data_IF_654240576040
#
_entry.id   IF_654240576040
#
_cell.length_a   1.000
_cell.length_b   1.000
_cell.length_c   1.000
_cell.angle_alpha   90.00
_cell.angle_beta   90.00
_cell.angle_gamma   90.00
#
_symmetry.space_group_name_H-M   'P 1'
#
loop_
_entity.id
_entity.type
_entity.pdbx_description
1 polymer ?
#
# COMPACT_ATOMS: atom_id res chain seq x y z
N UNK A 1 22.99 -33.64 -7.81
CA UNK A 1 23.49 -34.20 -8.39
C UNK A 1 22.83 -35.74 -8.67
N UNK A 2 22.65 -36.00 -9.99
CA UNK A 2 22.09 -38.15 -9.84
C UNK A 2 20.88 -37.73 -10.01
N UNK A 3 19.80 -37.67 -10.06
CA UNK A 3 18.66 -38.78 -10.36
C UNK A 3 17.71 -38.36 -11.61
N UNK A 4 17.80 -37.08 -12.82
CA UNK A 4 16.91 -37.49 -13.65
C UNK A 4 17.78 -37.97 -15.37
N UNK A 5 18.05 -39.29 -14.94
CA UNK A 5 18.36 -39.80 -16.53
C UNK A 5 17.85 -41.26 -16.09
N UNK A 6 16.65 -41.47 -16.58
CA UNK A 6 15.93 -42.95 -16.81
C UNK A 6 14.25 -42.97 -17.01
N UNK A 7 14.42 -42.57 -18.55
CA UNK A 7 13.32 -43.20 -19.29
C UNK A 7 12.76 -42.51 -20.79
N UNK A 8 13.82 -43.38 -21.68
CA UNK A 8 13.81 -42.91 -23.24
C UNK A 8 13.62 -44.12 -23.82
N UNK A 9 12.42 -45.15 -23.12
CA UNK A 9 11.97 -46.22 -23.93
C UNK A 9 11.57 -45.84 -25.60
N UNK A 10 12.84 -46.13 -26.46
CA UNK A 10 12.73 -46.05 -27.93
C UNK A 10 11.42 -46.92 -28.42
N UNK A 11 10.36 -46.34 -29.16
CA UNK A 11 9.47 -47.48 -29.79
C UNK A 11 9.71 -47.25 -30.84
N UNK A 12 10.50 -48.37 -31.41
CA UNK A 12 11.34 -48.43 -32.55
C UNK A 12 9.77 -49.26 -33.80
N UNK A 13 8.94 -47.94 -34.57
CA UNK A 13 8.21 -48.30 -35.76
C UNK A 13 9.16 -48.70 -36.79
N UNK A 14 8.97 -50.05 -37.07
CA UNK A 14 9.75 -50.39 -38.35
C UNK A 14 8.96 -49.29 -39.75
N UNK A 15 9.78 -48.45 -40.24
CA UNK A 15 9.34 -47.75 -41.35
C UNK A 15 9.46 -48.23 -42.80
N UNK A 16 8.36 -48.83 -43.47
CA UNK A 16 8.49 -49.27 -44.75
C UNK A 16 9.31 -48.18 -45.74
N UNK A 17 10.47 -48.57 -45.91
CA UNK A 17 11.40 -48.20 -47.09
C UNK A 17 11.18 -47.87 -48.52
N UNK A 18 10.38 -46.65 -48.58
CA UNK A 18 10.14 -46.29 -49.59
C UNK A 18 11.61 -45.34 -49.88
N UNK A 19 12.25 -44.52 -51.43
CA UNK A 19 12.96 -44.17 -51.33
C UNK A 19 13.05 -42.92 -50.57
N UNK A 20 14.17 -42.57 -49.44
CA UNK A 20 14.28 -41.46 -48.46
C UNK A 20 15.06 -40.52 -49.36
N UNK A 21 14.62 -39.57 -49.88
CA UNK A 21 14.66 -38.63 -50.42
C UNK A 21 15.10 -37.73 -49.03
N UNK A 22 16.26 -37.36 -48.79
CA UNK A 22 16.84 -36.56 -47.58
C UNK A 22 16.12 -35.64 -46.62
N UNK A 23 15.72 -35.77 -45.67
CA UNK A 23 15.08 -34.84 -44.91
C UNK A 23 15.25 -33.00 -45.12
N UNK A 24 16.16 -33.44 -45.50
CA UNK A 24 17.70 -31.21 -45.63
C UNK A 24 17.30 -31.21 -47.05
N UNK A 25 17.09 -32.38 -47.89
CA UNK A 25 17.40 -31.43 -49.79
C UNK A 25 16.98 -30.20 -49.76
N UNK A 26 18.04 -29.76 -50.47
CA UNK A 26 17.93 -28.48 -51.54
C UNK A 26 17.43 -28.56 -52.77
N UNK A 27 16.69 -27.65 -53.30
CA UNK A 27 16.96 -28.22 -55.02
C UNK A 27 18.37 -27.78 -55.58
N UNK A 28 18.64 -26.77 -55.53
CA UNK A 28 20.28 -26.09 -56.14
C UNK A 28 21.14 -26.79 -56.53
N UNK A 29 21.34 -27.30 -57.65
CA UNK A 29 21.73 -27.87 -58.11
C UNK A 29 21.48 -29.53 -58.34
N UNK A 30 20.57 -29.71 -57.89
CA UNK A 30 19.89 -31.33 -58.42
C UNK A 30 18.87 -31.43 -59.75
N UNK A 31 18.95 -32.85 -59.65
CA UNK A 31 18.47 -33.12 -61.09
C UNK A 31 16.62 -32.69 -61.11
N UNK A 32 15.88 -32.20 -59.86
CA UNK A 32 15.07 -31.64 -59.69
C UNK A 32 14.58 -30.75 -59.70
N UNK A 33 15.56 -29.77 -60.15
CA UNK A 33 15.61 -28.43 -59.31
C UNK A 33 14.33 -27.49 -60.61
N UNK A 34 14.01 -27.93 -61.26
CA UNK A 34 13.12 -27.44 -62.81
C UNK A 34 11.48 -27.39 -61.91
N UNK A 35 11.67 -28.79 -61.46
CA UNK A 35 10.47 -29.14 -60.94
C UNK A 35 10.10 -28.89 -59.34
N UNK A 36 10.83 -28.52 -58.55
CA UNK A 36 11.01 -28.01 -57.50
C UNK A 36 10.65 -26.59 -57.51
N UNK A 37 11.26 -25.85 -58.31
CA UNK A 37 11.27 -24.46 -58.32
C UNK A 37 9.96 -23.73 -58.87
N UNK A 38 9.39 -24.81 -59.88
CA UNK A 38 7.67 -24.51 -60.47
C UNK A 38 6.88 -24.71 -59.15
N UNK A 39 7.00 -25.88 -58.85
CA UNK A 39 5.70 -26.13 -57.96
C UNK A 39 5.96 -24.98 -56.67
N UNK A 40 7.69 -24.87 -56.25
CA UNK A 40 7.08 -23.63 -55.08
C UNK A 40 6.97 -22.57 -55.59
N UNK A 41 7.01 -21.76 -56.93
CA UNK A 41 6.15 -21.00 -57.55
C UNK A 41 5.09 -20.92 -57.04
N UNK A 42 4.46 -21.72 -58.25
CA UNK A 42 3.24 -22.04 -58.22
C UNK A 42 2.28 -21.71 -56.79
N UNK A 43 2.83 -23.00 -55.46
CA UNK A 43 2.00 -22.92 -54.32
C UNK A 43 2.26 -21.22 -53.96
N UNK A 44 3.44 -20.25 -54.19
CA UNK A 44 3.79 -19.21 -53.30
C UNK A 44 2.64 -18.52 -54.07
N UNK A 45 2.22 -18.31 -54.91
CA UNK A 45 1.39 -17.48 -56.06
C UNK A 45 -0.16 -17.49 -55.39
N UNK A 46 -0.48 -19.30 -55.16
CA UNK A 46 -1.81 -19.72 -54.58
C UNK A 46 -1.53 -19.31 -53.09
N UNK A 47 -1.05 -18.98 -52.32
CA UNK A 47 -0.67 -18.79 -50.97
C UNK A 47 -1.12 -17.59 -50.89
N UNK A 48 -0.70 -16.75 -51.59
CA UNK A 48 -1.10 -15.23 -51.90
C UNK A 48 -2.28 -15.02 -52.17
N UNK A 49 -3.29 -16.22 -53.28
CA UNK A 49 -4.38 -15.70 -53.26
C UNK A 49 -5.33 -16.38 -52.72
N UNK A 50 -5.02 -17.10 -51.72
CA UNK A 50 -5.66 -17.42 -50.36
C UNK A 50 -6.11 -19.01 -51.36
N UNK A 51 -6.07 -19.24 -52.70
CA UNK A 51 -6.26 -20.60 -53.43
C UNK A 51 -5.75 -22.03 -52.18
N UNK A 52 -6.24 -22.13 -51.01
CA UNK A 52 -5.60 -22.95 -50.38
C UNK A 52 -5.62 -24.89 -50.68
N UNK A 53 -6.28 -24.72 -52.12
CA UNK A 53 -6.30 -26.18 -52.76
C UNK A 53 -4.65 -26.18 -53.60
N UNK A 54 -4.74 -25.36 -54.28
CA UNK A 54 -3.61 -25.26 -55.70
C UNK A 54 -2.47 -25.16 -54.88
N UNK A 55 -2.21 -24.05 -53.55
CA UNK A 55 -1.34 -23.95 -52.62
C UNK A 55 -1.02 -25.42 -51.98
N UNK A 56 -1.77 -26.39 -51.70
CA UNK A 56 -1.27 -27.47 -50.57
C UNK A 56 -1.09 -28.31 -51.57
N UNK A 57 -1.42 -28.31 -53.03
CA UNK A 57 -0.42 -29.72 -53.73
C UNK A 57 0.19 -29.57 -54.51
N UNK A 58 0.82 -28.11 -54.27
CA UNK A 58 2.20 -27.52 -55.57
C UNK A 58 3.17 -27.62 -54.47
N UNK A 59 2.56 -27.09 -53.35
CA UNK A 59 3.88 -27.16 -51.81
C UNK A 59 4.09 -29.05 -51.76
N UNK A 60 3.05 -30.12 -51.44
CA UNK A 60 3.37 -31.25 -51.34
C UNK A 60 4.46 -31.67 -52.00
N UNK A 61 4.42 -31.29 -53.40
CA UNK A 61 5.27 -31.98 -54.44
C UNK A 61 6.38 -31.05 -54.22
N UNK A 62 6.82 -29.59 -53.86
CA UNK A 62 7.93 -29.32 -53.77
C UNK A 62 8.58 -29.58 -52.53
N UNK A 63 7.89 -29.60 -51.15
CA UNK A 63 8.26 -30.41 -50.46
C UNK A 63 8.86 -31.69 -50.52
N UNK A 64 8.35 -32.38 -51.10
CA UNK A 64 8.56 -33.83 -51.43
C UNK A 64 9.72 -33.92 -52.13
N UNK A 65 10.07 -33.42 -53.13
CA UNK A 65 11.47 -32.96 -53.80
C UNK A 65 12.68 -32.22 -53.22
N UNK A 66 12.28 -31.23 -52.54
CA UNK A 66 13.30 -30.34 -51.46
C UNK A 66 12.52 -29.73 -50.44
N UNK A 67 12.40 -29.83 -49.20
CA UNK A 67 12.60 -29.84 -47.83
C UNK A 67 13.08 -28.79 -47.67
N UNK A 68 14.23 -28.64 -48.09
CA UNK A 68 15.07 -27.06 -47.57
C UNK A 68 14.88 -26.49 -48.01
N UNK A 69 13.96 -26.35 -49.48
CA UNK A 69 13.73 -25.32 -51.01
C UNK A 69 15.20 -25.08 -51.18
N UNK A 70 15.76 -23.96 -51.09
CA UNK A 70 16.55 -22.99 -51.63
C UNK A 70 18.01 -23.20 -50.58
N UNK A 71 17.66 -23.58 -49.53
CA UNK A 71 18.84 -23.98 -48.72
C UNK A 71 19.53 -22.33 -48.03
N UNK A 72 18.25 -21.68 -48.54
CA UNK A 72 18.51 -20.01 -47.38
C UNK A 72 17.76 -19.41 -46.89
N UNK A 73 16.30 -20.08 -46.69
CA UNK A 73 14.57 -19.88 -46.34
C UNK A 73 14.18 -20.90 -45.89
N UNK A 74 13.39 -20.97 -44.96
CA UNK A 74 12.66 -22.12 -44.28
C UNK A 74 11.20 -22.23 -44.71
N UNK A 75 11.24 -21.72 -46.13
CA UNK A 75 9.82 -21.84 -46.54
C UNK A 75 8.90 -22.67 -46.60
N UNK A 76 9.46 -24.29 -47.00
CA UNK A 76 9.04 -25.27 -47.02
C UNK A 76 8.18 -25.81 -45.85
N UNK A 77 8.89 -25.55 -45.29
CA UNK A 77 9.03 -26.09 -43.48
C UNK A 77 7.68 -25.03 -42.97
N UNK A 78 8.06 -23.96 -42.96
CA UNK A 78 6.73 -22.47 -42.70
C UNK A 78 5.58 -22.54 -43.07
N UNK A 79 5.56 -22.54 -44.16
CA UNK A 79 4.58 -22.38 -45.43
C UNK A 79 3.76 -23.73 -45.17
N UNK A 80 4.46 -24.95 -45.73
CA UNK A 80 3.86 -26.06 -44.18
C UNK A 80 2.93 -26.14 -43.41
N UNK A 81 3.39 -25.86 -42.47
CA UNK A 81 2.58 -25.02 -41.22
C UNK A 81 1.71 -24.15 -41.40
N UNK A 82 1.74 -23.23 -42.13
CA UNK A 82 0.61 -22.44 -42.28
C UNK A 82 -0.60 -23.65 -43.27
N UNK A 83 -0.54 -24.06 -44.29
CA UNK A 83 -0.92 -24.72 -44.87
C UNK A 83 -1.75 -26.03 -44.14
N UNK A 84 -1.32 -26.50 -42.84
CA UNK A 84 -1.73 -27.35 -42.34
C UNK A 84 -2.62 -26.74 -40.97
N UNK A 85 -2.23 -25.64 -40.49
CA UNK A 85 -3.14 -24.93 -39.36
C UNK A 85 -4.12 -24.30 -40.74
N UNK A 86 -4.44 -24.22 -41.33
CA UNK A 86 -5.58 -24.07 -42.52
C UNK A 86 -6.57 -25.02 -42.50
N UNK A 87 -5.92 -26.12 -42.95
CA UNK A 87 -6.54 -28.21 -42.93
C UNK A 87 -7.28 -28.08 -41.13
N UNK A 88 -6.09 -27.82 -40.33
CA UNK A 88 -6.29 -28.22 -39.37
C UNK A 88 -7.94 -27.07 -38.79
N UNK A 89 -7.60 -26.25 -39.31
CA UNK A 89 -9.17 -25.27 -38.71
C UNK A 89 -10.59 -25.59 -39.26
N UNK A 90 -10.18 -25.73 -40.54
CA UNK A 90 -11.59 -26.30 -41.31
C UNK A 90 -11.96 -27.87 -41.28
N UNK A 91 -11.04 -28.90 -40.42
CA UNK A 91 -11.39 -30.48 -40.36
C UNK A 91 -12.32 -30.36 -39.31
N UNK A 92 -13.18 -31.01 -39.58
CA UNK A 92 -14.45 -31.73 -38.17
C UNK A 92 -13.96 -32.70 -37.62
N UNK A 93 -13.17 -33.90 -38.25
CA UNK A 93 -12.95 -34.90 -37.85
C UNK A 93 -11.58 -35.27 -36.63
N UNK A 94 -12.00 -35.26 -35.64
CA UNK A 94 -10.87 -35.17 -34.39
C UNK A 94 -9.53 -36.21 -34.80
N UNK A 95 -9.81 -36.76 -34.98
CA UNK A 95 -8.55 -37.93 -35.98
C UNK A 95 -7.67 -37.34 -36.58
N UNK A 96 -8.06 -36.97 -37.76
CA UNK A 96 -7.10 -36.25 -38.42
C UNK A 96 -6.70 -34.75 -38.14
N UNK A 97 -7.65 -33.87 -37.05
CA UNK A 97 -6.91 -32.72 -36.18
C UNK A 97 -5.90 -33.31 -35.86
N UNK A 98 -5.70 -34.44 -34.98
CA UNK A 98 -4.64 -34.77 -34.17
C UNK A 98 -3.80 -35.48 -35.19
N UNK A 99 -3.27 -36.01 -36.42
CA UNK A 99 -3.00 -36.19 -37.42
C UNK A 99 -1.96 -34.47 -37.85
N UNK A 100 -2.85 -33.80 -38.48
CA UNK A 100 -2.51 -32.30 -38.71
C UNK A 100 -1.41 -31.99 -37.62
N UNK A 101 -1.98 -31.98 -35.86
CA UNK A 101 -1.03 -31.20 -34.79
C UNK A 101 0.61 -31.80 -35.19
N UNK A 102 0.27 -33.44 -35.25
CA UNK A 102 1.60 -34.16 -35.19
C UNK A 102 2.50 -33.85 -36.91
N UNK A 103 1.89 -33.42 -37.90
CA UNK A 103 2.42 -32.89 -39.32
C UNK A 103 2.96 -31.39 -38.64
N UNK A 104 2.08 -30.97 -38.22
CA UNK A 104 2.56 -29.39 -37.95
C UNK A 104 4.23 -29.32 -36.87
N UNK A 105 3.81 -30.30 -35.71
CA UNK A 105 4.84 -30.27 -34.81
C UNK A 105 5.96 -30.46 -35.36
N UNK A 106 6.19 -31.62 -36.49
CA UNK A 106 7.39 -32.29 -37.04
C UNK A 106 7.83 -31.23 -38.18
N UNK A 107 7.00 -30.12 -39.03
CA UNK A 107 7.58 -29.68 -39.81
C UNK A 107 8.07 -28.07 -38.93
N UNK A 108 7.85 -28.06 -37.82
CA UNK A 108 8.60 -27.08 -36.92
C UNK A 108 9.75 -27.51 -36.87
N UNK A 109 9.86 -28.88 -35.94
CA UNK A 109 10.58 -29.59 -35.44
C UNK A 109 12.40 -30.04 -36.84
N UNK A 110 11.82 -30.03 -38.04
CA UNK A 110 12.63 -30.03 -39.23
C UNK A 110 13.04 -28.88 -39.63
N UNK A 111 12.07 -27.53 -39.45
CA UNK A 111 12.73 -26.20 -39.40
C UNK A 111 14.20 -26.13 -38.78
N UNK A 112 13.80 -26.46 -37.45
CA UNK A 112 14.57 -26.18 -36.41
C UNK A 112 15.91 -26.65 -36.40
N UNK A 113 15.83 -28.07 -36.96
CA UNK A 113 16.67 -28.77 -37.57
C UNK A 113 17.63 -28.76 -38.52
N UNK A 114 17.04 -27.80 -39.53
CA UNK A 114 17.91 -27.47 -40.86
C UNK A 114 18.57 -26.17 -40.48
N UNK A 115 17.86 -25.40 -39.51
CA UNK A 115 18.98 -23.88 -39.02
C UNK A 115 20.04 -24.46 -38.21
N UNK A 116 20.09 -25.74 -37.21
CA UNK A 116 20.67 -26.38 -35.93
C UNK A 116 21.97 -27.16 -37.21
N UNK A 117 21.83 -28.02 -38.36
CA UNK A 117 22.35 -28.63 -39.31
C UNK A 117 23.28 -27.59 -40.04
N UNK A 118 22.60 -26.33 -40.33
CA UNK A 118 23.11 -25.01 -41.58
C UNK A 118 23.44 -26.06 -42.55
N UNK A 119 21.87 -26.29 -43.02
CA UNK A 119 21.25 -27.13 -44.53
C UNK A 119 20.40 -25.38 -45.01
N UNK A 120 19.38 -24.45 -43.71
CA UNK A 120 19.05 -23.68 -44.16
C UNK A 120 20.54 -22.40 -43.96
N UNK A 121 20.75 -21.76 -44.80
CA UNK A 121 21.84 -20.66 -44.75
C UNK A 121 21.45 -19.11 -45.03
N UNK A 122 20.64 -19.18 -44.35
CA UNK A 122 20.44 -17.11 -44.43
C UNK A 122 21.89 -16.09 -44.89
N UNK A 123 21.19 -15.63 -45.99
CA UNK A 123 22.13 -14.78 -46.41
C UNK A 123 22.82 -13.45 -45.94
N UNK A 124 21.82 -13.53 -44.93
CA UNK A 124 22.03 -12.43 -43.67
C UNK A 124 22.24 -12.84 -41.97
N UNK A 125 22.83 -14.37 -41.62
CA UNK A 125 23.65 -15.26 -40.62
C UNK A 125 25.02 -15.29 -41.30
N UNK A 126 25.15 -15.73 -42.66
CA UNK A 126 26.79 -15.70 -42.70
C UNK A 126 27.23 -17.29 -41.63
N UNK A 127 28.37 -16.73 -41.07
CA UNK A 127 28.86 -17.77 -40.27
C UNK A 127 28.41 -16.58 -38.34
N UNK A 128 27.55 -16.50 -38.05
CA UNK A 128 27.06 -15.23 -37.18
C UNK A 128 26.29 -16.19 -36.23
N UNK A 129 26.64 -17.47 -35.14
CA UNK A 129 25.84 -18.05 -34.61
C UNK A 129 24.61 -17.91 -34.07
N UNK A 130 24.95 -16.45 -33.25
CA UNK A 130 23.56 -16.06 -32.68
C UNK A 130 22.50 -15.80 -33.74
N UNK A 131 23.05 -15.23 -35.17
CA UNK A 131 21.75 -15.22 -36.30
C UNK A 131 21.07 -16.67 -35.80
N UNK A 132 21.95 -18.00 -36.04
CA UNK A 132 21.13 -18.74 -36.19
C UNK A 132 20.19 -18.93 -35.10
N UNK A 133 20.60 -18.49 -33.48
CA UNK A 133 19.78 -19.00 -32.94
C UNK A 133 18.72 -18.19 -32.57
N UNK A 134 18.74 -16.98 -33.20
CA UNK A 134 17.77 -16.14 -33.17
C UNK A 134 16.27 -16.51 -34.33
N UNK A 135 17.04 -16.85 -35.16
CA UNK A 135 16.32 -18.06 -36.57
C UNK A 135 15.06 -18.89 -35.73
N UNK A 136 16.16 -19.90 -34.54
CA UNK A 136 15.84 -21.24 -34.01
C UNK A 136 14.28 -20.54 -33.14
N UNK A 137 15.03 -19.60 -32.09
CA UNK A 137 14.03 -19.13 -31.38
C UNK A 137 12.81 -18.40 -32.01
N UNK A 138 12.99 -17.84 -33.27
CA UNK A 138 11.68 -17.27 -34.13
C UNK A 138 10.55 -18.47 -34.43
N UNK A 139 11.28 -19.67 -35.14
CA UNK A 139 10.33 -20.74 -35.62
C UNK A 139 9.54 -21.08 -34.04
N UNK A 140 10.62 -21.59 -32.90
CA UNK A 140 10.42 -21.83 -31.37
C UNK A 140 8.65 -21.23 -31.06
N UNK A 141 9.28 -19.36 -31.12
CA UNK A 141 7.86 -18.78 -30.75
C UNK A 141 6.25 -18.89 -31.42
N UNK A 142 7.16 -19.10 -32.55
CA UNK A 142 5.94 -19.02 -33.62
C UNK A 142 5.11 -20.76 -33.84
N UNK A 143 6.46 -21.85 -33.11
CA UNK A 143 4.93 -23.16 -32.53
C UNK A 143 4.45 -22.76 -31.18
N UNK A 144 4.93 -22.13 -30.54
CA UNK A 144 4.36 -22.18 -29.24
C UNK A 144 3.25 -20.88 -29.35
N UNK A 145 3.16 -20.10 -30.17
CA UNK A 145 1.86 -19.34 -30.33
C UNK A 145 1.17 -20.42 -31.33
N UNK A 146 0.71 -21.23 -31.87
CA UNK A 146 0.43 -21.80 -32.80
C UNK A 146 -0.49 -22.81 -31.80
N UNK A 147 0.42 -23.55 -31.31
CA UNK A 147 0.12 -24.13 -30.00
C UNK A 147 -0.94 -23.68 -29.07
N UNK A 148 -0.60 -22.77 -28.58
CA UNK A 148 -1.53 -21.96 -27.67
C UNK A 148 -3.15 -21.71 -28.28
N UNK A 149 -2.90 -20.74 -29.09
CA UNK A 149 -3.88 -19.99 -29.89
C UNK A 149 -4.94 -21.07 -31.34
N UNK A 150 -4.17 -21.86 -31.22
CA UNK A 150 -5.07 -23.00 -32.48
C UNK A 150 -4.85 -23.84 -32.22
N UNK A 151 -3.88 -24.85 -32.02
CA UNK A 151 -4.14 -25.82 -31.66
C UNK A 151 -4.57 -26.70 -30.36
N UNK A 152 -4.42 -25.75 -29.27
CA UNK A 152 -4.46 -26.23 -27.82
C UNK A 152 -4.09 -27.42 -27.32
N UNK A 153 -2.80 -27.40 -27.66
CA UNK A 153 -2.09 -28.26 -27.09
C UNK A 153 -1.89 -28.56 -25.72
N UNK A 154 -1.25 -29.39 -24.83
CA UNK A 154 -1.69 -28.84 -23.42
C UNK A 154 0.05 -28.06 -22.86
N UNK A 155 -0.56 -26.85 -22.05
CA UNK A 155 0.21 -26.05 -21.57
C UNK A 155 1.80 -27.02 -21.22
N UNK A 156 1.85 -28.05 -20.23
CA UNK A 156 3.20 -28.35 -19.65
C UNK A 156 3.91 -28.30 -21.46
N UNK A 157 3.12 -28.93 -22.47
CA UNK A 157 3.86 -29.10 -23.75
C UNK A 157 4.29 -27.50 -24.37
N UNK A 158 3.62 -26.65 -23.95
CA UNK A 158 3.74 -25.93 -25.12
C UNK A 158 4.49 -24.86 -24.23
N UNK A 159 4.50 -24.78 -22.56
CA UNK A 159 5.56 -23.96 -21.39
C UNK A 159 7.21 -24.59 -22.31
N UNK A 160 7.49 -26.23 -22.09
CA UNK A 160 8.45 -26.18 -22.66
C UNK A 160 9.23 -25.55 -23.95
N UNK A 161 8.22 -25.29 -25.18
CA UNK A 161 8.72 -25.37 -26.14
C UNK A 161 8.90 -23.63 -25.69
N UNK A 162 8.36 -22.32 -24.66
CA UNK A 162 8.55 -21.41 -25.00
C UNK A 162 9.38 -21.38 -23.96
N UNK A 163 10.36 -21.95 -22.88
CA UNK A 163 11.45 -22.45 -22.10
C UNK A 163 12.46 -22.19 -23.21
N UNK A 164 12.78 -23.15 -24.07
CA UNK A 164 13.57 -23.59 -25.21
C UNK A 164 13.58 -22.12 -26.20
N UNK A 165 12.32 -21.30 -26.42
CA UNK A 165 12.90 -20.16 -27.13
C UNK A 165 12.96 -18.95 -26.25
N UNK A 166 12.97 -19.25 -25.05
CA UNK A 166 13.48 -17.63 -24.37
C UNK A 166 15.25 -18.00 -24.11
N UNK A 167 15.55 -19.34 -23.59
CA UNK A 167 17.13 -19.27 -23.54
C UNK A 167 17.75 -19.74 -24.57
N UNK A 168 16.84 -20.11 -26.27
CA UNK A 168 17.58 -19.31 -27.47
C UNK A 168 17.63 -18.23 -28.03
N UNK A 169 16.90 -17.22 -27.83
CA UNK A 169 16.70 -15.82 -28.35
C UNK A 169 17.06 -15.00 -27.19
N UNK A 170 16.90 -14.57 -26.09
CA UNK A 170 16.86 -13.83 -24.84
C UNK A 170 16.20 -12.82 -25.03
N UNK A 171 16.71 -11.65 -25.31
CA UNK A 171 16.35 -10.32 -25.48
C UNK A 171 15.49 -10.25 -27.15
N UNK A 172 15.99 -11.20 -27.91
CA UNK A 172 14.70 -11.24 -28.97
C UNK A 172 14.29 -11.95 -28.95
N UNK A 173 13.24 -12.18 -28.36
CA UNK A 173 12.18 -13.14 -27.74
C UNK A 173 10.60 -11.98 -28.52
N UNK A 174 9.82 -12.55 -29.09
CA UNK A 174 8.58 -11.64 -29.45
C UNK A 174 7.84 -11.42 -28.18
N UNK A 175 7.19 -10.13 -28.30
CA UNK A 175 6.51 -9.52 -27.16
C UNK A 175 5.04 -10.48 -27.20
N UNK A 176 4.80 -11.08 -28.12
CA UNK A 176 3.88 -12.30 -28.29
C UNK A 176 3.72 -13.31 -27.23
N UNK A 177 4.61 -13.54 -26.73
CA UNK A 177 5.23 -14.89 -26.47
C UNK A 177 4.46 -14.35 -24.48
N UNK A 178 4.04 -12.75 -23.89
CA UNK A 178 3.97 -12.93 -22.66
C UNK A 178 2.80 -13.51 -22.27
N UNK A 179 1.53 -13.13 -23.02
CA UNK A 179 0.46 -13.72 -22.69
C UNK A 179 0.08 -14.69 -22.82
N UNK A 180 0.23 -15.93 -23.63
CA UNK A 180 0.02 -17.23 -22.92
C UNK A 180 1.34 -18.09 -22.49
N UNK A 181 2.21 -17.47 -22.11
CA UNK A 181 3.16 -18.24 -21.10
C UNK A 181 2.64 -17.94 -19.64
N UNK A 182 2.20 -16.61 -19.26
CA UNK A 182 1.90 -16.07 -17.95
C UNK A 182 0.37 -17.01 -17.85
N UNK A 183 -0.88 -16.77 -19.10
CA UNK A 183 -2.06 -17.77 -18.83
C UNK A 183 -1.41 -19.28 -18.43
N UNK A 184 -0.66 -19.65 -19.03
CA UNK A 184 -0.11 -20.92 -19.13
C UNK A 184 0.46 -21.47 -17.31
N UNK A 185 1.25 -20.35 -16.90
CA UNK A 185 1.66 -20.48 -15.62
C UNK A 185 0.90 -20.11 -14.74
N UNK A 186 0.07 -19.19 -14.46
CA UNK A 186 -1.24 -19.37 -14.08
C UNK A 186 -1.89 -20.55 -13.54
N UNK A 187 -2.55 -21.25 -14.89
CA UNK A 187 -3.39 -21.98 -15.04
C UNK A 187 -2.47 -23.90 -14.50
N UNK A 188 -1.41 -23.83 -14.84
CA UNK A 188 -0.07 -25.18 -14.43
C UNK A 188 -0.18 -24.45 -12.42
N UNK A 189 -0.06 -23.77 -12.12
CA UNK A 189 0.35 -23.43 -10.66
C UNK A 189 -0.90 -23.53 -9.95
N UNK A 190 -1.82 -23.38 -10.72
CA UNK A 190 -3.95 -23.34 -10.06
C UNK A 190 -3.77 -25.11 -9.73
N UNK A 191 -3.42 -25.55 -10.76
CA UNK A 191 -3.61 -27.39 -10.87
C UNK A 191 -2.46 -28.06 -9.95
N UNK A 192 -1.50 -27.24 -9.17
CA UNK A 192 -0.27 -27.82 -8.62
C UNK A 192 0.19 -28.80 -9.62
N UNK A 193 0.72 -28.63 -11.01
CA UNK A 193 1.25 -28.72 -11.83
C UNK A 193 2.55 -27.68 -12.38
N UNK A 194 2.83 -27.27 -11.55
CA UNK A 194 3.86 -25.96 -11.63
C UNK A 194 4.21 -25.47 -10.28
N UNK A 195 5.41 -25.74 -9.76
CA UNK A 195 6.12 -24.85 -8.37
C UNK A 195 5.71 -23.17 -8.65
N UNK A 196 6.24 -22.59 -7.67
CA UNK A 196 6.44 -21.06 -7.23
C UNK A 196 7.61 -21.04 -7.77
N UNK A 197 8.28 -21.32 -7.95
CA UNK A 197 10.01 -21.19 -8.05
C UNK A 197 10.08 -21.51 -9.96
N UNK A 198 9.37 -22.26 -10.53
CA UNK A 198 9.68 -22.19 -11.94
C UNK A 198 8.29 -21.34 -12.21
N UNK A 199 7.24 -21.01 -12.03
CA UNK A 199 6.60 -19.72 -12.44
C UNK A 199 7.76 -18.63 -12.21
N UNK A 200 8.11 -17.83 -10.89
CA UNK A 200 9.10 -17.01 -10.58
C UNK A 200 10.46 -17.43 -11.87
N UNK A 201 10.91 -18.57 -12.46
CA UNK A 201 12.04 -18.56 -13.19
C UNK A 201 11.06 -17.50 -14.84
N UNK A 202 10.14 -18.32 -15.10
CA UNK A 202 9.41 -17.46 -16.45
C UNK A 202 9.63 -15.95 -16.07
N UNK A 203 8.39 -15.65 -14.99
CA UNK A 203 8.47 -14.43 -14.95
C UNK A 203 9.66 -13.61 -14.86
N UNK A 204 10.79 -13.68 -13.72
CA UNK A 204 12.10 -13.18 -13.78
C UNK A 204 12.73 -13.15 -15.43
N UNK A 205 13.15 -13.88 -16.36
CA UNK A 205 13.00 -14.52 -17.61
C UNK A 205 12.70 -13.02 -18.23
N UNK A 206 10.87 -13.15 -17.92
CA UNK A 206 10.28 -12.06 -19.11
C UNK A 206 10.14 -10.51 -18.52
N UNK A 207 10.43 -10.62 -17.47
CA UNK A 207 10.62 -9.20 -16.93
C UNK A 207 11.67 -8.37 -17.65
N UNK A 208 13.01 -9.45 -17.46
CA UNK A 208 14.27 -9.01 -17.50
C UNK A 208 14.07 -8.71 -19.39
N UNK A 209 13.98 -9.56 -20.04
CA UNK A 209 13.53 -9.31 -21.80
C UNK A 209 12.38 -7.94 -21.85
N UNK A 210 11.61 -8.18 -21.04
CA UNK A 210 10.78 -6.62 -21.01
C UNK A 210 11.39 -5.56 -21.12
N UNK A 211 11.93 -5.06 -19.56
CA UNK A 211 12.96 -3.77 -19.60
C UNK A 211 13.75 -3.58 -20.32
N UNK A 212 14.29 -4.71 -21.05
CA UNK A 212 15.65 -4.47 -21.71
C UNK A 212 14.86 -4.33 -23.18
N UNK A 213 13.83 -4.30 -23.45
CA UNK A 213 13.48 -4.08 -25.05
C UNK A 213 12.91 -2.52 -24.63
N UNK A 214 12.03 -2.20 -23.43
CA UNK A 214 11.26 -1.06 -23.49
C UNK A 214 12.65 -0.05 -23.25
N UNK A 215 13.83 -0.07 -22.87
CA UNK A 215 14.82 0.69 -22.96
C UNK A 215 15.62 1.00 -24.10
N UNK A 216 15.86 0.08 -24.75
CA UNK A 216 17.02 -0.34 -25.93
C UNK A 216 16.15 -0.53 -26.81
N UNK A 217 14.73 -0.73 -26.99
CA UNK A 217 14.11 -1.49 -28.81
C UNK A 217 13.29 0.34 -29.20
N UNK A 218 13.65 0.96 -29.59
CA UNK A 218 12.90 2.20 -30.19
C UNK A 218 11.70 1.91 -30.94
N UNK A 219 11.90 1.24 -31.63
CA UNK A 219 10.42 0.58 -32.67
C UNK A 219 9.63 -0.20 -31.95
N UNK A 220 10.02 -1.41 -31.10
CA UNK A 220 8.83 -1.76 -30.47
C UNK A 220 9.00 -2.05 -28.91
N UNK A 221 9.46 -1.22 -28.10
CA UNK A 221 9.25 -1.29 -27.10
C UNK A 221 8.26 -0.73 -26.59
N UNK A 222 7.20 0.05 -26.80
CA UNK A 222 6.36 0.21 -26.71
C UNK A 222 4.86 -1.24 -26.54
N UNK A 223 5.81 -1.90 -27.59
CA UNK A 223 4.15 -3.31 -27.67
C UNK A 223 5.10 -4.11 -26.19
N UNK A 224 6.58 -3.96 -25.76
CA UNK A 224 6.93 -4.52 -25.33
C UNK A 224 6.48 -4.41 -23.62
N UNK A 225 6.13 -3.25 -23.30
CA UNK A 225 5.80 -2.38 -22.14
C UNK A 225 4.19 -2.95 -22.14
N UNK A 226 3.36 -2.66 -23.16
CA UNK A 226 1.64 -2.91 -23.26
C UNK A 226 1.95 -4.82 -23.22
N UNK A 227 2.73 -5.60 -23.67
CA UNK A 227 2.66 -6.99 -23.69
C UNK A 227 3.10 -7.45 -21.84
N UNK A 228 3.92 -6.65 -21.41
CA UNK A 228 4.51 -7.43 -20.23
C UNK A 228 3.26 -6.80 -19.65
N UNK A 229 2.92 -5.75 -19.20
CA UNK A 229 1.55 -5.40 -18.07
C UNK A 229 0.47 -5.89 -18.53
N UNK A 230 -0.10 -6.51 -19.72
CA UNK A 230 -1.03 -7.11 -19.83
C UNK A 230 -0.87 -8.72 -19.60
N UNK A 231 0.41 -9.05 -19.73
CA UNK A 231 0.84 -11.03 -19.46
C UNK A 231 1.06 -11.00 -18.20
N UNK A 232 1.66 -9.83 -17.39
CA UNK A 232 1.67 -10.17 -15.75
C UNK A 232 0.44 -9.65 -15.43
N UNK A 233 -0.70 -8.88 -15.69
CA UNK A 233 -2.04 -9.51 -15.17
C UNK A 233 -2.55 -10.63 -15.07
N UNK A 234 -2.15 -11.39 -16.33
CA UNK A 234 -2.80 -12.83 -15.78
C UNK A 234 -2.42 -13.82 -14.38
N UNK A 235 -1.46 -13.20 -13.62
CA UNK A 235 -1.00 -13.79 -13.04
C UNK A 235 -1.62 -13.30 -11.67
N UNK A 236 -2.61 -12.44 -11.71
CA UNK A 236 -3.51 -12.01 -10.74
C UNK A 236 -4.36 -12.83 -9.82
N UNK A 237 -4.49 -14.45 -10.49
CA UNK A 237 -5.15 -15.43 -9.32
C UNK A 237 -3.74 -16.26 -8.44
N UNK A 238 -2.68 -15.83 -8.47
CA UNK A 238 -1.99 -16.43 -8.12
C UNK A 238 -0.85 -15.48 -7.34
N UNK A 239 -1.24 -14.15 -7.85
CA UNK A 239 -0.05 -13.15 -7.20
C UNK A 239 0.51 -13.34 -5.78
N UNK A 240 -0.44 -13.80 -4.55
CA UNK A 240 -0.17 -13.50 -3.41
C UNK A 240 0.26 -15.14 -2.41
N UNK A 241 0.58 -15.85 -3.68
CA UNK A 241 0.89 -17.17 -3.54
C UNK A 241 2.33 -17.30 -3.94
N UNK A 242 2.53 -16.98 -5.17
CA UNK A 242 3.85 -16.55 -6.12
C UNK A 242 4.56 -16.05 -5.30
N UNK A 243 3.80 -14.56 -5.48
CA UNK A 243 5.01 -13.17 -4.73
C UNK A 243 4.28 -12.87 -3.21
N UNK A 244 4.69 -13.68 -2.75
CA UNK A 244 4.91 -13.92 -1.15
C UNK A 244 5.75 -13.14 -0.38
N UNK A 245 5.76 -13.04 0.66
CA UNK A 245 7.19 -12.50 1.52
C UNK A 245 8.35 -12.85 1.25
N UNK A 246 8.82 -14.24 0.88
CA UNK A 246 9.87 -14.51 0.87
C UNK A 246 10.43 -13.92 -0.68
N UNK A 247 9.82 -13.75 -1.70
CA UNK A 247 10.02 -12.92 -2.89
C UNK A 247 10.38 -11.91 -2.30
N UNK A 248 9.67 -10.78 -2.09
CA UNK A 248 9.74 -9.38 -1.83
C UNK A 248 10.82 -9.39 -0.77
N UNK A 249 10.93 -9.93 0.17
CA UNK A 249 11.93 -9.82 1.88
C UNK A 249 13.06 -9.08 1.13
N UNK A 250 13.80 -9.87 0.21
CA UNK A 250 15.22 -9.46 -0.45
C UNK A 250 15.09 -8.01 -0.82
N UNK A 251 14.39 -8.26 -1.78
CA UNK A 251 14.27 -6.84 -2.42
C UNK A 251 13.89 -5.20 -1.62
N UNK A 252 12.62 -5.66 -0.77
CA UNK A 252 12.56 -5.10 0.26
C UNK A 252 13.78 -4.48 1.16
N UNK A 253 14.73 -5.21 1.62
CA UNK A 253 15.60 -4.91 2.50
C UNK A 253 16.99 -4.21 1.57
N UNK A 254 17.07 -4.78 0.50
CA UNK A 254 18.14 -3.75 -0.26
C UNK A 254 17.59 -2.46 -0.80
N UNK A 255 16.18 -1.91 -0.84
CA UNK A 255 15.82 -0.87 -0.98
C UNK A 255 15.91 0.12 0.56
N UNK A 256 15.60 -0.47 1.55
CA UNK A 256 16.14 0.36 2.63
C UNK A 256 17.47 0.54 2.76
N UNK A 257 18.60 -0.64 2.33
CA UNK A 257 19.66 -0.16 2.41
C UNK A 257 20.39 0.85 1.55
N UNK A 258 19.85 0.58 0.72
CA UNK A 258 19.84 2.13 -0.10
C UNK A 258 20.04 3.33 0.05
N UNK A 259 18.62 2.96 0.87
CA UNK A 259 18.16 4.65 1.74
C UNK A 259 18.08 4.31 2.93
N UNK A 260 18.40 4.35 3.88
CA UNK A 260 18.30 4.07 5.43
C UNK A 260 17.77 5.10 5.83
N UNK A 261 17.97 6.55 5.43
CA UNK A 261 17.62 7.91 6.61
C UNK A 261 16.31 8.61 5.72
N UNK A 262 15.54 7.21 4.97
CA UNK A 262 14.49 7.98 4.08
C UNK A 262 13.27 7.23 5.07
N UNK A 263 12.94 7.36 6.47
CA UNK A 263 12.33 7.31 7.01
C UNK A 263 10.43 6.92 6.42
N UNK A 264 10.03 7.78 5.45
CA UNK A 264 8.94 7.37 5.05
C UNK A 264 8.97 6.29 3.66
N UNK A 265 10.02 6.52 3.12
CA UNK A 265 10.39 4.83 2.26
C UNK A 265 10.17 3.61 3.56
N UNK A 266 10.64 3.81 4.31
CA UNK A 266 10.89 2.68 6.03
C UNK A 266 9.64 2.38 6.34
N UNK A 267 8.71 3.54 6.45
CA UNK A 267 7.65 3.09 6.81
C UNK A 267 6.39 2.51 5.82
N UNK A 268 6.55 2.85 4.36
CA UNK A 268 5.92 1.98 3.35
C UNK A 268 6.81 0.66 3.38
N UNK A 269 7.97 0.27 3.00
CA UNK A 269 8.11 -0.87 3.59
C UNK A 269 8.04 -1.72 4.56
N UNK A 270 7.81 -1.33 5.49
CA UNK A 270 7.20 -2.15 6.37
C UNK A 270 5.63 -2.59 6.03
N UNK A 271 4.78 -1.73 5.73
CA UNK A 271 3.36 -1.73 5.14
C UNK A 271 3.05 -2.80 4.09
N UNK A 272 4.71 -2.94 3.41
CA UNK A 272 4.15 -3.87 2.12
C UNK A 272 4.82 -4.80 2.52
N UNK A 273 5.96 -5.19 3.39
CA UNK A 273 6.21 -6.63 3.95
C UNK A 273 4.86 -7.44 4.79
N UNK A 274 4.32 -6.19 5.71
CA UNK A 274 2.68 -6.92 6.68
C UNK A 274 2.09 -7.15 5.35
N UNK A 275 1.75 -6.15 4.33
CA UNK A 275 0.52 -7.00 3.15
C UNK A 275 0.87 -8.01 2.68
N UNK A 276 2.21 -8.27 2.52
CA UNK A 276 2.70 -9.95 1.58
C UNK A 276 2.81 -11.10 3.00
N UNK A 277 1.87 -10.81 4.19
CA UNK A 277 1.43 -11.98 5.44
C UNK A 277 3.20 -12.29 5.66
N UNK A 278 4.52 -11.65 5.41
CA UNK A 278 5.48 -11.71 6.32
C UNK A 278 5.25 -12.44 7.51
N UNK A 279 6.14 -13.53 8.74
CA UNK A 279 5.71 -13.37 9.81
C UNK A 279 6.13 -12.43 10.64
N UNK A 280 5.27 -11.80 11.48
CA UNK A 280 5.92 -11.26 12.38
C UNK A 280 6.75 -11.25 13.37
N UNK A 281 7.32 -12.67 13.76
CA UNK A 281 8.83 -12.93 13.41
C UNK A 281 9.69 -12.86 12.59
N UNK A 282 9.77 -12.07 11.44
CA UNK A 282 10.14 -12.46 10.41
C UNK A 282 11.62 -11.19 10.15
N UNK A 283 12.84 -11.75 10.42
CA UNK A 283 13.91 -10.78 10.68
C UNK A 283 14.15 -9.40 10.21
N UNK A 284 14.25 -9.60 9.02
CA UNK A 284 13.34 -8.10 7.94
C UNK A 284 12.78 -7.52 8.74
N UNK A 285 11.74 -7.51 8.69
CA UNK A 285 10.06 -7.16 9.31
C UNK A 285 10.63 -6.23 10.60
N UNK A 286 10.68 -7.42 11.33
CA UNK A 286 11.42 -6.77 13.12
C UNK A 286 12.51 -5.74 12.51
N UNK A 287 13.45 -5.74 12.06
CA UNK A 287 14.31 -4.95 11.90
C UNK A 287 13.82 -3.69 11.39
N UNK A 288 13.07 -3.65 10.05
CA UNK A 288 12.53 -2.08 9.88
C UNK A 288 11.44 -1.82 10.96
N UNK A 289 10.88 -2.61 11.24
CA UNK A 289 9.67 -2.05 12.05
C UNK A 289 10.32 -1.54 13.43
N UNK A 290 11.49 -2.37 13.76
CA UNK A 290 11.71 -1.84 15.25
C UNK A 290 12.30 -0.05 15.05
N UNK A 291 13.25 -0.05 13.83
CA UNK A 291 13.66 1.09 13.55
C UNK A 291 12.35 2.25 13.20
N UNK A 292 11.99 2.12 12.52
CA UNK A 292 10.03 2.90 12.46
C UNK A 292 9.76 3.21 13.69
N UNK A 293 10.06 2.20 14.45
CA UNK A 293 8.94 2.39 15.76
C UNK A 293 9.28 3.24 16.84
N UNK A 294 11.30 3.40 16.73
CA UNK A 294 12.30 4.60 17.28
C UNK A 294 12.28 5.61 17.03
N UNK A 295 12.32 5.63 15.12
CA UNK A 295 11.94 7.08 14.75
C UNK A 295 10.57 7.55 15.10
N UNK A 296 9.70 7.04 14.98
CA UNK A 296 7.88 7.24 15.35
C UNK A 296 7.96 7.86 16.89
N UNK A 297 8.43 7.23 17.74
CA UNK A 297 8.23 7.44 19.06
C UNK A 297 9.08 8.78 19.60
N UNK A 298 10.56 9.00 19.31
CA UNK A 298 11.16 10.46 18.63
C UNK A 298 10.36 11.19 18.24
N UNK A 299 9.56 11.24 16.94
CA UNK A 299 8.75 11.93 16.60
C UNK A 299 7.72 12.71 17.59
N UNK A 300 7.20 11.76 17.69
CA UNK A 300 6.04 11.74 18.62
C UNK A 300 6.55 12.43 19.60
N UNK A 301 7.53 12.15 20.89
CA UNK A 301 7.51 12.77 21.72
C UNK A 301 8.48 14.64 21.63
N UNK A 302 8.94 14.63 20.64
CA UNK A 302 9.54 16.08 19.78
C UNK A 302 7.72 16.83 19.38
N UNK A 303 7.31 16.30 19.04
CA UNK A 303 5.75 17.21 19.00
C UNK A 303 4.57 16.99 20.04
N UNK A 304 5.06 15.90 21.01
CA UNK A 304 3.97 16.23 22.20
C UNK A 304 5.01 17.44 23.33
N UNK A 305 6.29 17.47 22.86
CA UNK A 305 6.91 18.79 23.93
C UNK A 305 6.55 20.23 23.09
N UNK A 306 6.72 19.88 21.91
CA UNK A 306 6.40 20.94 21.09
C UNK A 306 5.19 21.78 21.67
N UNK A 307 3.96 20.73 21.41
CA UNK A 307 2.48 20.73 21.90
C UNK A 307 2.59 21.27 23.21
N UNK A 308 3.00 20.82 24.11
CA UNK A 308 3.30 21.03 26.09
C UNK A 308 3.36 22.33 25.84
N UNK A 309 4.73 22.75 25.41
CA UNK A 309 5.43 24.06 25.56
C UNK A 309 4.41 25.55 24.65
N UNK A 310 3.76 24.73 23.92
CA UNK A 310 3.09 26.23 23.21
C UNK A 310 1.50 25.89 23.77
N UNK A 311 1.05 25.28 24.72
CA UNK A 311 -0.35 25.09 25.74
C UNK A 311 -0.31 25.07 26.99
N UNK A 312 0.42 25.99 27.76
CA UNK A 312 0.62 26.00 29.20
C UNK A 312 -0.59 25.04 29.73
N UNK A 313 -1.92 25.99 29.46
CA UNK A 313 -3.27 25.73 30.16
C UNK A 313 -3.72 24.11 29.95
N UNK A 314 -3.08 23.36 28.98
CA UNK A 314 -3.67 21.99 28.74
C UNK A 314 -2.46 21.47 29.93
N UNK A 315 -1.12 21.42 30.03
CA UNK A 315 -0.70 21.35 30.82
C UNK A 315 -0.69 21.40 32.53
N UNK A 316 -1.58 22.50 32.22
CA UNK A 316 -2.22 22.84 34.12
C UNK A 316 -3.10 22.30 34.40
N UNK A 317 -3.98 21.71 33.53
CA UNK A 317 -5.24 21.22 33.15
C UNK A 317 -4.20 19.67 33.62
N UNK A 318 -3.72 19.04 32.91
CA UNK A 318 -2.76 17.68 33.34
C UNK A 318 -2.18 17.44 34.77
N UNK A 319 -1.51 18.50 35.26
CA UNK A 319 -1.18 18.13 36.63
C UNK A 319 -1.87 18.37 37.41
N UNK A 320 -3.03 18.86 37.16
CA UNK A 320 -4.35 19.42 38.14
C UNK A 320 -4.72 17.67 38.19
N UNK A 321 -5.05 16.95 36.96
CA UNK A 321 -5.79 15.52 37.23
C UNK A 321 -4.58 14.77 37.71
N UNK A 322 -3.35 15.12 37.71
CA UNK A 322 -2.00 13.98 38.39
C UNK A 322 -2.00 14.82 39.95
N UNK A 323 -2.93 15.59 40.61
CA UNK A 323 -2.67 16.70 42.29
C UNK A 323 -1.69 17.09 41.83
N UNK A 324 -0.98 17.30 40.90
CA UNK A 324 0.05 18.60 41.39
C UNK A 324 -0.07 19.74 41.13
N UNK A 325 -1.42 20.22 42.61
CA UNK A 325 -1.54 21.90 42.07
C UNK A 325 -0.77 23.01 42.46
N UNK A 326 0.03 22.93 42.75
CA UNK A 326 1.39 24.41 42.86
C UNK A 326 1.95 23.94 41.25
N UNK A 327 2.10 23.19 40.66
CA UNK A 327 2.66 23.31 39.75
C UNK A 327 1.62 23.26 38.78
N UNK A 328 0.40 23.12 38.23
CA UNK A 328 -0.96 23.39 37.79
C UNK A 328 -1.27 24.69 37.89
N UNK A 329 -0.92 25.24 39.73
CA UNK A 329 -0.92 26.93 39.32
C UNK A 329 -0.12 27.82 38.52
N UNK A 330 1.37 27.38 38.21
CA UNK A 330 2.57 27.43 37.77
C UNK A 330 2.19 27.91 36.54
N UNK A 331 1.53 26.61 36.02
CA UNK A 331 1.65 26.90 34.84
C UNK A 331 -0.05 26.91 34.24
N UNK A 332 -0.61 27.61 34.83
CA UNK A 332 -1.99 28.63 34.13
C UNK A 332 -1.28 30.12 34.65
N UNK A 333 -0.04 30.76 35.31
CA UNK A 333 0.23 31.60 34.97
C UNK A 333 1.06 32.31 33.75
N UNK A 334 1.90 30.99 33.42
CA UNK A 334 2.31 30.89 31.86
C UNK A 334 1.24 30.78 30.94
N UNK A 335 0.16 30.59 30.76
CA UNK A 335 -0.65 30.19 30.12
C UNK A 335 -1.67 31.56 29.91
N UNK A 336 -1.60 32.69 31.47
CA UNK A 336 -2.37 33.37 31.35
C UNK A 336 -1.73 34.83 30.81
N UNK A 337 -0.26 34.79 30.82
CA UNK A 337 1.01 35.51 30.61
C UNK A 337 0.97 35.61 29.00
N UNK A 338 0.96 34.49 28.43
CA UNK A 338 1.06 34.10 26.69
C UNK A 338 -0.33 34.41 25.93
N UNK A 339 -1.72 34.68 26.69
CA UNK A 339 -2.94 34.25 26.54
C UNK A 339 -3.02 36.17 26.08
N UNK A 340 -3.89 36.33 24.84
CA UNK A 340 -4.51 37.59 24.04
C UNK A 340 -5.51 38.01 24.81
N UNK A 341 -6.22 36.65 24.31
CA UNK A 341 -7.94 36.73 24.43
C UNK A 341 -8.57 36.78 26.15
N UNK A 342 -9.43 38.00 26.31
CA UNK A 342 -9.83 38.01 27.69
C UNK A 342 -10.22 37.40 27.86
N UNK A 343 -11.26 36.45 27.61
CA UNK A 343 -12.25 36.06 27.60
C UNK A 343 -11.65 34.54 28.30
N UNK A 344 -10.46 33.85 27.67
CA UNK A 344 -9.48 33.04 28.11
C UNK A 344 -8.77 33.48 28.96
N UNK A 345 -8.25 34.10 28.73
CA UNK A 345 -7.81 34.98 30.29
C UNK A 345 -8.46 34.63 31.48
N UNK A 346 -9.45 35.54 31.54
CA UNK A 346 -10.43 35.47 32.47
C UNK A 346 -10.58 33.66 32.74
N UNK A 347 -11.33 33.07 32.00
CA UNK A 347 -11.33 31.43 32.13
C UNK A 347 -10.15 30.99 32.76
N UNK A 348 -8.55 30.83 31.97
CA UNK A 348 -7.24 30.64 33.16
C UNK A 348 -7.48 31.50 34.50
N UNK A 349 -7.37 32.65 34.35
CA UNK A 349 -7.18 33.16 36.58
C UNK A 349 -8.64 32.44 36.79
N UNK A 350 -9.62 32.21 36.47
CA UNK A 350 -10.72 31.11 37.12
C UNK A 350 -10.81 29.98 37.80
N UNK A 351 -10.05 29.52 36.70
CA UNK A 351 -9.28 28.15 37.21
C UNK A 351 -8.24 28.14 38.30
N UNK A 352 -7.37 28.87 38.31
CA UNK A 352 -6.06 29.02 39.18
C UNK A 352 -6.57 29.65 40.44
N UNK A 353 -7.67 30.73 40.28
CA UNK A 353 -8.19 30.82 41.48
C UNK A 353 -8.87 29.72 42.33
N UNK A 354 -9.82 28.88 41.98
CA UNK A 354 -10.47 27.65 41.94
C UNK A 354 -9.66 27.12 42.29
N UNK A 355 -8.58 26.80 42.07
CA UNK A 355 -7.27 25.57 42.79
C UNK A 355 -6.76 26.28 43.62
N UNK A 356 -6.26 27.62 43.77
CA UNK A 356 -5.96 28.12 44.95
C UNK A 356 -7.12 28.19 46.29
N UNK A 357 -7.92 28.34 45.91
CA UNK A 357 -9.02 28.07 47.02
C UNK A 357 -9.44 26.63 47.34
N UNK A 358 -9.57 25.66 46.21
CA UNK A 358 -10.39 24.49 46.82
C UNK A 358 -9.02 23.11 47.06
N UNK A 359 -7.81 23.29 46.91
CA UNK A 359 -6.67 22.57 46.95
C UNK A 359 -5.97 23.36 48.26
N UNK A 360 -5.33 24.28 47.57
CA UNK A 360 -4.46 24.77 48.40
C UNK A 360 -4.84 25.81 49.21
N UNK A 361 -6.19 26.39 49.78
CA UNK A 361 -6.66 27.20 51.07
C UNK A 361 -6.29 28.63 51.00
N UNK A 362 -5.89 29.32 49.71
CA UNK A 362 -5.28 30.13 49.50
C UNK A 362 -6.25 31.06 49.45
N UNK A 363 -7.10 31.51 50.72
CA UNK A 363 -8.38 31.71 50.11
C UNK A 363 -7.94 33.65 49.88
N UNK A 364 -6.92 34.29 50.40
CA UNK A 364 -6.94 35.98 50.63
C UNK A 364 -6.42 35.71 48.98
N UNK A 365 -5.14 35.13 48.37
CA UNK A 365 -4.92 35.12 46.79
C UNK A 365 -6.22 34.76 45.88
N UNK A 366 -6.11 33.67 46.58
CA UNK A 366 -7.48 33.24 45.18
C UNK A 366 -8.60 33.97 45.03
N UNK A 367 -9.29 34.77 45.87
CA UNK A 367 -10.04 36.01 45.96
C UNK A 367 -9.16 37.21 44.92
N UNK A 368 -7.93 37.76 45.09
CA UNK A 368 -7.31 38.50 44.13
C UNK A 368 -7.69 38.11 42.43
N UNK A 369 -7.26 36.59 42.37
CA UNK A 369 -7.37 36.40 41.24
C UNK A 369 -8.30 35.92 40.80
N UNK A 370 -9.66 35.68 41.48
CA UNK A 370 -11.01 35.57 40.87
C UNK A 370 -11.53 37.08 40.61
N UNK A 371 -11.11 38.27 41.15
CA UNK A 371 -11.63 39.17 40.74
C UNK A 371 -10.63 40.38 39.65
N UNK A 372 -9.59 39.26 39.22
CA UNK A 372 -9.25 39.56 37.66
C UNK A 372 -9.65 39.21 36.88
N UNK A 373 -10.26 37.66 36.95
CA UNK A 373 -10.75 37.09 35.74
C UNK A 373 -12.42 38.16 36.01
N UNK A 374 -12.96 38.53 36.69
CA UNK A 374 -14.01 39.09 36.73
C UNK A 374 -13.93 40.40 36.21
N UNK A 375 -12.78 41.26 36.37
CA UNK A 375 -12.70 42.47 35.37
C UNK A 375 -12.52 42.19 33.85
N UNK A 376 -12.21 40.96 33.59
CA UNK A 376 -11.77 40.55 32.33
C UNK A 376 -13.33 40.12 31.51
N UNK A 377 -14.12 39.77 32.61
CA UNK A 377 -14.81 39.67 31.74
C UNK A 377 -16.04 39.83 32.84
N UNK A 378 -16.60 41.51 32.42
CA UNK A 378 -17.32 41.82 33.60
C UNK A 378 -19.02 40.88 34.00
N UNK A 379 -19.79 40.48 33.06
CA UNK A 379 -20.65 39.93 32.79
C UNK A 379 -21.14 38.21 33.53
N UNK A 380 -19.67 38.19 33.52
CA UNK A 380 -19.10 36.80 34.23
C UNK A 380 -19.60 36.49 35.92
N UNK A 381 -20.65 35.90 36.25
CA UNK A 381 -21.14 35.80 37.50
C UNK A 381 -19.33 34.63 38.29
N UNK A 382 -19.25 33.75 37.44
CA UNK A 382 -18.91 32.39 38.65
C UNK A 382 -17.65 33.02 39.04
N UNK A 383 -16.68 33.93 38.78
CA UNK A 383 -15.81 34.26 40.02
C UNK A 383 -16.37 34.95 41.41
N UNK A 384 -17.47 35.98 41.20
CA UNK A 384 -18.24 36.19 42.21
C UNK A 384 -18.64 34.61 42.95
N UNK A 385 -19.56 33.67 42.57
CA UNK A 385 -19.71 32.96 43.22
C UNK A 385 -18.75 31.96 44.05
N UNK A 386 -17.47 32.18 43.19
CA UNK A 386 -16.65 31.28 44.06
C UNK A 386 -15.82 31.99 44.69
N UNK A 387 -15.96 33.67 44.87
CA UNK A 387 -15.74 34.92 46.10
C UNK A 387 -16.56 34.37 47.10
N UNK A 388 -18.05 34.08 47.29
CA UNK A 388 -18.65 33.65 48.13
C UNK A 388 -18.29 32.22 48.92
N UNK A 389 -17.86 31.35 48.08
CA UNK A 389 -17.76 29.89 48.58
C UNK A 389 -16.83 30.23 49.23
N UNK A 390 -15.46 30.80 48.99
CA UNK A 390 -14.70 31.27 49.61
C UNK A 390 -14.93 31.78 51.16
N UNK A 391 -15.80 32.60 51.42
CA UNK A 391 -15.65 33.60 52.64
C UNK A 391 -17.34 32.31 53.23
N UNK A 392 -18.06 32.02 52.76
CA UNK A 392 -18.98 31.08 53.65
C UNK A 392 -18.18 30.22 54.17
N UNK A 393 -17.31 29.29 53.29
CA UNK A 393 -16.34 28.07 53.78
C UNK A 393 -15.22 28.56 54.64
N UNK A 394 -14.85 29.40 54.88
CA UNK A 394 -14.03 30.26 56.07
C UNK A 394 -14.32 30.96 56.95
N UNK A 395 -16.05 31.23 57.00
CA UNK A 395 -16.68 32.14 57.98
C UNK A 395 -16.64 31.62 59.50
N UNK A 396 -16.13 30.13 59.27
CA UNK A 396 -16.47 29.57 60.92
C UNK A 396 -14.44 29.73 61.35
N UNK A 397 -13.66 30.70 60.62
CA UNK A 397 -12.61 30.70 60.93
C UNK A 397 -12.20 32.68 61.15
N UNK A 398 -12.94 33.34 61.03
CA UNK A 398 -13.67 34.45 61.27
C UNK A 398 -13.81 34.91 62.57
N UNK A 399 -12.99 34.59 63.29
CA UNK A 399 -12.94 35.42 65.02
C UNK A 399 -14.08 34.95 65.42
N UNK A 400 -14.78 36.02 66.11
CA UNK A 400 -15.92 35.29 66.95
C UNK A 400 -17.35 35.02 66.18
N UNK A 401 -18.23 34.61 67.41
CA UNK A 401 -19.50 34.67 66.38
C UNK A 401 -20.60 35.41 65.51
N UNK A 402 -19.73 36.66 66.16
CA UNK A 402 -20.25 37.90 65.63
C UNK A 402 -19.73 38.26 63.79
N UNK A 403 -18.15 38.07 64.00
CA UNK A 403 -17.86 38.05 62.47
C UNK A 403 -17.93 36.93 61.80
N UNK A 404 -18.35 35.48 62.18
CA UNK A 404 -18.81 34.60 61.40
C UNK A 404 -20.01 34.39 61.04
N UNK A 405 -20.66 35.49 61.74
CA UNK A 405 -22.01 35.82 61.14
C UNK A 405 -22.14 36.80 60.06
N UNK A 406 -21.32 38.37 60.42
CA UNK A 406 -21.17 39.16 59.39
C UNK A 406 -20.15 38.32 57.74
N UNK A 407 -19.44 37.61 57.96
CA UNK A 407 -19.13 36.95 56.96
C UNK A 407 -20.25 36.05 56.12
N UNK A 408 -21.09 35.48 56.63
CA UNK A 408 -21.92 34.90 56.17
C UNK A 408 -22.66 36.04 55.32
N UNK A 409 -23.09 37.32 55.65
CA UNK A 409 -23.32 38.14 55.07
C UNK A 409 -22.83 38.81 53.62
N UNK A 410 -21.60 38.77 53.90
CA UNK A 410 -20.01 38.96 52.45
C UNK A 410 -20.17 37.80 51.46
N UNK A 411 -20.98 36.58 52.25
CA UNK A 411 -21.16 35.35 51.36
C UNK A 411 -22.42 35.55 50.32
N UNK A 412 -23.39 36.42 51.22
CA UNK A 412 -24.72 36.01 50.06
C UNK A 412 -24.72 37.71 49.62
N UNK A 413 -24.33 38.22 49.73
CA UNK A 413 -23.97 39.41 48.61
C UNK A 413 -23.36 39.40 47.52
N UNK A 414 -22.35 38.46 47.92
CA UNK A 414 -21.06 37.97 46.54
C UNK A 414 -22.08 37.12 45.70
N UNK A 415 -23.00 36.18 46.16
CA UNK A 415 -23.92 35.37 45.74
C UNK A 415 -25.02 36.70 44.77
N UNK A 416 -25.76 37.49 45.52
CA UNK A 416 -26.66 38.38 44.79
C UNK A 416 -26.38 38.93 44.06
N UNK A 417 -24.51 39.57 44.10
CA UNK A 417 -24.15 40.57 42.95
C UNK A 417 -23.82 39.41 41.91
N UNK A 418 -23.31 38.48 41.76
CA UNK A 418 -23.71 36.61 40.86
C UNK A 418 -24.58 37.04 39.62
N UNK A 419 -25.21 36.82 40.97
CA UNK A 419 -27.35 36.39 40.09
C UNK A 419 -27.17 37.58 38.87
N UNK A 420 -27.19 38.62 39.92
CA UNK A 420 -28.08 40.05 38.95
C UNK A 420 -26.85 40.37 38.04
N UNK A 421 -25.74 40.20 37.37
CA UNK A 421 -24.82 39.93 36.39
C UNK A 421 -24.95 38.81 35.67
N UNK A 422 -25.00 38.04 36.00
CA UNK A 422 -25.45 36.83 35.46
C UNK A 422 -26.37 35.93 35.27
N UNK A 423 -27.27 35.45 34.14
CA UNK A 423 -28.44 34.62 34.58
C UNK A 423 -28.49 32.84 34.26
N UNK A 424 -27.03 32.79 34.18
CA UNK A 424 -26.32 31.22 34.10
C UNK A 424 -26.43 31.35 35.08
N UNK A 425 -25.87 31.62 36.25
CA UNK A 425 -25.30 31.25 37.49
C UNK A 425 -26.90 31.33 38.65
N UNK A 426 -27.74 32.42 38.06
CA UNK A 426 -29.25 32.27 38.90
C UNK A 426 -29.39 31.57 40.06
N UNK A 427 -29.91 30.40 39.28
CA UNK A 427 -30.28 29.30 40.18
C UNK A 427 -29.49 28.81 41.08
N UNK A 428 -27.89 28.82 40.92
CA UNK A 428 -26.88 28.16 41.98
C UNK A 428 -26.72 29.35 43.35
N UNK A 429 -27.02 30.49 42.69
CA UNK A 429 -26.79 31.59 43.72
C UNK A 429 -27.76 31.68 44.27
N UNK A 430 -29.16 31.47 43.91
CA UNK A 430 -30.40 31.38 44.58
C UNK A 430 -30.23 30.21 45.87
N UNK A 431 -29.71 29.33 45.68
CA UNK A 431 -29.74 27.72 46.23
C UNK A 431 -28.81 28.13 47.53
N UNK A 432 -27.61 28.72 46.97
CA UNK A 432 -26.26 29.45 48.15
C UNK A 432 -26.78 30.12 49.18
N UNK A 433 -27.53 31.86 48.41
CA UNK A 433 -28.13 32.16 49.72
C UNK A 433 -29.40 31.64 50.29
N UNK A 434 -30.08 30.64 49.87
CA UNK A 434 -31.24 30.08 50.83
C UNK A 434 -30.42 29.13 51.78
N UNK A 435 -28.94 28.33 51.34
CA UNK A 435 -28.48 27.95 52.29
C UNK A 435 -27.99 28.36 53.67
N UNK A 436 -27.74 29.72 53.12
CA UNK A 436 -26.73 30.44 54.61
C UNK A 436 -27.60 31.38 55.01
N UNK A 437 -28.70 32.02 54.79
CA UNK A 437 -30.15 32.37 55.60
C UNK A 437 -30.16 32.12 57.04
N UNK A 438 -30.51 30.77 57.13
CA UNK A 438 -30.36 30.66 58.52
C UNK A 438 -29.18 30.87 59.77
N UNK A 439 -28.43 31.24 59.06
CA UNK A 439 -26.81 31.12 59.24
C UNK A 439 -26.58 33.09 59.47
N UNK A 440 -27.59 33.60 59.68
CA UNK A 440 -27.43 35.09 59.40
C UNK A 440 -27.60 35.51 60.80
N UNK A 441 -27.13 36.85 61.44
CA UNK A 441 -27.41 36.81 62.99
C UNK A 441 -27.99 36.97 63.72
N UNK A 442 -28.31 36.93 64.86
CA UNK A 442 -30.13 36.82 64.95
C UNK A 442 -29.90 38.32 65.47
N UNK A 443 -31.26 38.69 66.01
CA UNK A 443 -31.45 40.51 66.63
C UNK A 443 -31.26 40.53 67.60
N UNK A 444 -31.33 39.11 68.72
CA UNK A 444 -30.80 39.78 69.62
C UNK A 444 -29.10 39.67 70.18
N UNK A 445 -28.32 39.12 69.28
CA UNK A 445 -27.15 39.66 68.74
C UNK A 445 -26.75 40.96 68.77
N UNK A 446 -27.83 41.77 67.58
CA UNK A 446 -27.15 42.70 67.55
C UNK A 446 -27.72 44.25 68.62
N UNK A 447 -28.83 43.87 69.09
CA UNK A 447 -29.17 44.19 70.19
C UNK A 447 -27.55 44.10 71.38
N UNK A 448 -27.40 43.65 71.56
CA UNK A 448 -26.27 43.26 72.94
C UNK A 448 -25.32 43.85 72.29
N UNK A 449 -24.71 44.41 71.28
CA UNK A 449 -23.70 44.82 70.64
C UNK A 449 -24.03 46.16 70.12
N UNK A 450 -25.58 46.58 70.73
CA UNK A 450 -25.75 48.49 70.05
C UNK A 450 -25.97 48.61 68.44
N UNK A 451 -26.15 47.57 67.34
CA UNK A 451 -26.17 47.53 66.23
C UNK A 451 -27.44 47.18 65.87
N UNK A 452 -28.41 48.00 64.71
CA UNK A 452 -29.39 48.13 64.17
C UNK A 452 -29.64 47.29 62.55
N UNK A 453 -30.39 46.99 62.32
CA UNK A 453 -30.32 46.43 60.73
C UNK A 453 -30.17 47.51 59.96
N UNK A 454 -29.41 47.36 58.95
CA UNK A 454 -29.25 48.49 57.71
C UNK A 454 -27.72 49.05 58.23
N UNK A 455 -26.93 48.79 59.45
CA UNK A 455 -25.77 49.48 59.85
C UNK A 455 -25.14 48.43 59.33
N UNK A 456 -23.83 49.37 58.67
CA UNK A 456 -22.47 49.15 58.50
C UNK A 456 -21.42 48.64 59.29
N UNK A 457 -21.00 47.21 59.30
CA UNK A 457 -20.15 46.56 59.68
C UNK A 457 -18.84 46.24 58.92
N UNK A 458 -17.57 46.10 59.43
CA UNK A 458 -16.68 45.42 58.63
C UNK A 458 -15.94 43.98 59.15
N UNK A 459 -16.52 43.11 58.07
CA UNK A 459 -16.13 41.67 58.41
C UNK A 459 -14.54 41.60 59.16
N UNK A 460 -14.34 40.76 59.88
CA UNK A 460 -12.76 40.68 60.23
C UNK A 460 -12.25 39.86 59.63
N UNK A 461 -11.22 39.09 60.01
CA UNK A 461 -10.05 38.33 59.29
C UNK A 461 -9.64 38.79 58.10
N UNK A 462 -9.58 37.92 57.36
CA UNK A 462 -8.78 37.97 55.84
C UNK A 462 -9.65 38.54 55.22
N UNK A 463 -11.01 38.54 54.98
CA UNK A 463 -12.31 39.01 54.40
C UNK A 463 -12.21 40.30 53.83
N UNK A 464 -12.65 40.92 55.02
CA UNK A 464 -12.02 42.56 55.19
C UNK A 464 -13.21 43.74 55.05
N UNK A 465 -14.23 42.97 54.43
CA UNK A 465 -15.36 43.64 53.78
C UNK A 465 -16.05 44.74 54.52
N UNK A 466 -16.86 45.55 54.33
CA UNK A 466 -17.77 46.26 55.01
C UNK A 466 -19.23 45.38 54.19
N UNK A 467 -20.18 44.84 55.07
CA UNK A 467 -21.40 44.55 55.23
C UNK A 467 -22.43 45.35 55.16
N UNK A 468 -23.77 45.45 54.43
CA UNK A 468 -24.72 45.74 55.60
C UNK A 468 -25.17 45.15 56.47
N UNK A 469 -25.65 45.13 57.50
CA UNK A 469 -26.33 44.17 58.63
C UNK A 469 -27.70 43.92 58.17
N UNK A 470 -27.96 42.33 58.14
CA UNK A 470 -29.61 42.15 58.17
C UNK A 470 -29.57 40.89 58.76
N UNK A 471 -30.39 41.16 59.42
CA UNK A 471 -30.97 39.66 60.89
C UNK A 471 -31.61 38.87 60.14
N UNK A 472 -31.94 37.39 60.79
CA UNK A 472 -32.35 36.70 60.17
C UNK A 472 -34.29 37.02 60.48
#
# INVERSE_FOLDING_TARGET
MDTFKKCFQILCILALVGPAYGQFETWVGSEFEEDATDAHSVYRQALKAQDWTVAFENWEKAYKLAPAADGKRDYHYMDGVKLYLNKYKNEADPVKKKEYIGIIDRLYDEAIEAYERRVIQPSTCRDDDACYERKIGYVLSRKGFNMFYTLNVPYSQNLEVYAMAIDKVGNDLEYTAYDPVFIMCSHQFQKGLMTKEQVLDFYNKLEAIALYNIENNSRLGSYYDQAWKAGKSKLAPIEADVFDCDYFRPIYKQMYDENPEDMEQLKNLVALLKKRNCDPTDPVLVELETKWMAYAEKVNAERQAEFEANNPSFVAKKLYDEGEYRAAVEKYVEAIEQESDPEKKASYLFSKASIQFRKLKQYAVARSTAYEAAKLRPDWGRPYMLIGDMYGSSARTCGDNWNQRLAIIAAIDKYKYARNIDSEVAAEANERISKYKTSLPEIADGHMRGVKEGAKEKVGCWIGETVTVVFQ
#
